data_IF_915409912121
#
_entry.id   IF_915409912121
#
_cell.length_a   1.000
_cell.length_b   1.000
_cell.length_c   1.000
_cell.angle_alpha   90.00
_cell.angle_beta   90.00
_cell.angle_gamma   90.00
#
_symmetry.space_group_name_H-M   'P 1'
#
loop_
_entity.id
_entity.type
_entity.pdbx_description
1 polymer ?
#
# COMPACT_ATOMS: atom_id res chain seq x y z
N UNK A 1 14.33 -5.46 3.41
CA UNK A 1 12.99 -5.62 3.90
C UNK A 1 12.20 -6.12 3.32
N UNK A 2 11.99 -6.32 2.21
CA UNK A 2 10.69 -6.96 1.56
C UNK A 2 10.66 -8.63 1.42
N UNK A 3 12.15 -8.75 1.11
CA UNK A 3 12.61 -10.36 0.90
C UNK A 3 12.86 -10.95 2.30
N UNK A 4 12.18 -10.58 3.34
CA UNK A 4 12.49 -11.17 4.89
C UNK A 4 11.31 -10.75 5.72
N UNK A 5 9.85 -10.45 4.87
CA UNK A 5 8.97 -9.88 5.47
C UNK A 5 7.35 -10.71 4.79
N UNK A 6 6.64 -10.93 5.54
CA UNK A 6 5.31 -11.64 4.97
C UNK A 6 4.25 -11.00 4.11
N UNK A 7 3.96 -9.54 4.71
CA UNK A 7 3.41 -8.87 4.26
C UNK A 7 4.41 -7.04 4.38
N UNK A 8 3.47 -6.36 3.53
CA UNK A 8 3.38 -5.24 4.15
C UNK A 8 2.00 -4.37 4.47
N UNK A 9 2.25 -3.82 5.38
CA UNK A 9 1.63 -2.60 5.58
C UNK A 9 1.49 -1.21 5.55
N UNK A 10 0.54 -0.56 4.31
CA UNK A 10 1.06 0.63 4.18
C UNK A 10 0.12 1.29 4.41
N UNK A 11 0.44 2.94 4.77
CA UNK A 11 -0.48 4.32 4.62
C UNK A 11 -0.61 4.75 3.43
N UNK A 12 -1.34 4.57 1.96
CA UNK A 12 -1.28 4.67 0.97
C UNK A 12 -2.16 5.25 0.25
N UNK A 13 -2.49 6.71 0.00
CA UNK A 13 -3.05 7.24 -0.85
C UNK A 13 -3.53 7.09 -2.82
N UNK A 14 -2.58 6.52 -2.66
CA UNK A 14 -2.74 6.01 -4.05
C UNK A 14 -1.65 7.19 -4.96
N UNK A 15 -0.82 7.88 -4.52
CA UNK A 15 -0.24 9.05 -5.55
C UNK A 15 0.90 7.82 -5.84
N UNK A 16 1.37 8.21 -7.02
CA UNK A 16 1.83 7.33 -7.26
C UNK A 16 3.37 7.45 -7.77
N UNK A 17 4.19 8.78 -6.31
CA UNK A 17 5.36 9.34 -6.03
C UNK A 17 5.49 8.56 -5.16
N UNK A 18 6.67 8.92 -4.48
CA UNK A 18 7.77 8.94 -3.33
C UNK A 18 8.18 6.85 -3.10
N UNK A 19 8.64 6.89 -1.61
CA UNK A 19 9.04 5.68 -0.75
C UNK A 19 8.17 4.43 -1.17
N UNK A 20 6.39 4.94 -0.08
CA UNK A 20 5.35 4.26 0.15
C UNK A 20 4.97 3.47 -1.39
N UNK A 21 4.87 4.09 -2.66
CA UNK A 21 4.73 4.09 -3.41
C UNK A 21 5.74 2.79 -4.11
N UNK A 22 6.71 2.64 -3.91
CA UNK A 22 7.72 2.12 -4.91
C UNK A 22 7.34 0.70 -3.66
N UNK A 23 7.14 0.73 -2.36
CA UNK A 23 7.49 -0.35 -2.17
C UNK A 23 6.38 -1.35 -2.35
N UNK A 24 5.07 -0.23 -2.32
CA UNK A 24 3.86 -1.42 -2.77
C UNK A 24 4.15 -2.12 -3.78
N UNK A 25 4.95 -1.27 -5.09
CA UNK A 25 5.21 -2.06 -6.26
C UNK A 25 5.55 -3.18 -6.50
N UNK A 26 6.90 -2.75 -5.43
CA UNK A 26 8.08 -4.08 -5.20
C UNK A 26 7.40 -5.27 -4.17
N UNK A 27 6.02 -4.54 -3.74
CA UNK A 27 5.73 -6.01 -2.98
C UNK A 27 4.66 -6.76 -4.03
N UNK A 28 4.09 -6.16 -4.62
CA UNK A 28 3.02 -6.94 -5.61
C UNK A 28 3.84 -7.39 -6.49
N UNK A 29 4.91 -6.99 -6.59
CA UNK A 29 5.81 -7.80 -8.37
C UNK A 29 6.17 -8.73 -7.39
N UNK A 30 6.52 -9.26 -6.06
CA UNK A 30 6.71 -10.38 -5.41
C UNK A 30 5.27 -11.36 -4.96
N UNK A 31 4.64 -10.65 -5.49
CA UNK A 31 3.16 -11.12 -4.96
C UNK A 31 3.06 -11.26 -3.23
N UNK A 32 3.46 -10.73 -2.69
CA UNK A 32 3.21 -10.02 -1.11
C UNK A 32 2.04 -9.57 -0.90
N UNK A 33 1.18 -9.90 0.41
CA UNK A 33 -0.43 -9.22 0.62
C UNK A 33 0.67 -7.66 0.98
N UNK A 34 -0.09 -6.92 0.58
CA UNK A 34 -0.21 -5.21 0.40
C UNK A 34 -1.79 -4.96 1.30
N UNK A 35 -1.99 -4.90 2.65
CA UNK A 35 -2.80 -3.46 3.34
C UNK A 35 -2.43 -2.66 3.37
N UNK A 36 -3.36 -2.21 2.79
CA UNK A 36 -3.49 -0.16 2.57
C UNK A 36 -4.50 0.00 3.67
N UNK A 37 -4.29 0.75 4.84
CA UNK A 37 -4.54 1.68 5.83
C UNK A 37 -5.43 3.07 5.53
N UNK A 38 -4.81 3.26 4.17
CA UNK A 38 -5.38 4.69 4.25
C UNK A 38 -7.40 4.53 3.76
N UNK A 39 -7.85 5.36 4.95
CA UNK A 39 -9.47 5.10 4.87
C UNK A 39 -9.44 6.23 3.79
N UNK A 40 -10.04 5.60 2.54
CA UNK A 40 -11.21 6.55 1.61
C UNK A 40 -12.44 6.61 2.31
N UNK A 41 -12.65 7.97 3.64
CA UNK A 41 -13.85 7.96 3.90
C UNK A 41 -14.54 8.61 2.32
N UNK A 42 -15.10 7.85 1.58
CA UNK A 42 -16.62 8.07 0.99
C UNK A 42 -17.40 8.93 1.74
N UNK A 43 -17.58 10.42 1.89
CA UNK A 43 -18.59 11.17 2.17
C UNK A 43 -19.65 10.61 1.44
N UNK A 44 -20.59 9.56 1.89
CA UNK A 44 -21.40 9.33 1.82
C UNK A 44 -22.66 10.98 2.21
N UNK A 45 -22.68 11.56 0.94
CA UNK A 45 -23.60 12.63 0.38
C UNK A 45 -24.91 12.06 1.06
N UNK A 46 -25.46 11.89 2.12
CA UNK A 46 -27.06 12.29 2.51
C UNK A 46 -27.80 13.24 1.57
#
# INVERSE_FOLDING_TARGET
MLSHSGSVIAYFNGNPKGGTAYTCRKAREKRMPVVNVYQFTASINE
#
